data_IF_593507988186
#
_entry.id   IF_593507988186
#
_cell.length_a   1.000
_cell.length_b   1.000
_cell.length_c   1.000
_cell.angle_alpha   90.00
_cell.angle_beta   90.00
_cell.angle_gamma   90.00
#
_symmetry.space_group_name_H-M   'P 1'
#
loop_
_entity.id
_entity.type
_entity.pdbx_description
1 polymer ?
#
# COMPACT_ATOMS: atom_id res chain seq x y z
N UNK A 1 20.54 0.39 11.96
CA UNK A 1 19.31 -1.34 11.52
C UNK A 1 18.33 -1.58 12.07
N UNK A 2 17.04 -0.58 11.85
CA UNK A 2 15.92 -1.02 12.32
C UNK A 2 14.89 -1.67 11.41
N UNK A 3 14.28 -2.21 11.57
CA UNK A 3 12.76 -2.85 11.24
C UNK A 3 12.12 -1.53 10.64
N UNK A 4 11.65 -1.72 8.89
CA UNK A 4 11.39 -0.70 8.82
C UNK A 4 9.78 -1.12 8.72
N UNK A 5 9.04 -0.98 9.84
CA UNK A 5 7.47 -0.91 10.18
C UNK A 5 7.02 -0.53 11.32
N UNK A 6 6.13 -0.10 11.85
CA UNK A 6 5.72 0.27 13.17
C UNK A 6 5.66 -0.84 14.02
N UNK A 7 6.25 -1.83 14.82
CA UNK A 7 6.46 -2.80 15.63
C UNK A 7 5.51 -2.02 16.85
N UNK A 8 4.57 -1.26 16.80
CA UNK A 8 4.26 -1.09 18.72
C UNK A 8 3.05 -0.32 17.81
N UNK A 9 2.39 -0.68 16.13
CA UNK A 9 0.82 -0.73 15.80
C UNK A 9 0.22 -1.88 16.11
N UNK A 10 -0.20 -1.57 17.33
CA UNK A 10 -1.19 -2.23 17.79
C UNK A 10 -2.44 -2.99 16.45
N UNK A 11 -2.52 -3.80 16.16
CA UNK A 11 -3.37 -5.19 14.82
C UNK A 11 -4.85 -4.31 16.07
N UNK A 12 -5.77 -3.05 16.72
CA UNK A 12 -6.84 -3.65 17.49
C UNK A 12 -7.77 -3.07 16.21
N UNK A 13 -8.29 -3.92 16.16
CA UNK A 13 -9.07 -3.98 14.79
C UNK A 13 -9.25 -4.81 13.53
N UNK A 14 -11.04 -5.65 13.45
CA UNK A 14 -10.95 -6.79 12.39
C UNK A 14 -10.12 -6.85 10.79
N UNK A 15 -8.74 -7.61 10.93
CA UNK A 15 -8.17 -7.22 9.62
C UNK A 15 -7.59 -6.31 9.07
N UNK A 16 -6.26 -6.12 9.38
CA UNK A 16 -5.25 -5.53 8.42
C UNK A 16 -5.23 -3.61 8.72
N UNK A 17 -4.52 -2.77 8.30
CA UNK A 17 -3.74 -1.88 8.78
C UNK A 17 -5.41 -0.83 8.20
N UNK A 18 -5.21 -0.12 9.52
CA UNK A 18 -6.06 1.30 9.40
C UNK A 18 -6.13 2.53 8.39
N UNK A 19 -6.85 2.24 7.53
CA UNK A 19 -7.16 3.22 6.53
C UNK A 19 -8.05 4.85 6.97
N UNK A 20 -8.43 4.78 8.33
CA UNK A 20 -8.32 5.92 8.43
C UNK A 20 -7.05 6.81 9.21
N UNK A 21 -6.24 7.23 8.88
CA UNK A 21 -5.12 7.99 9.30
C UNK A 21 -4.98 9.36 9.13
N UNK A 22 -4.91 10.30 10.29
CA UNK A 22 -4.31 11.28 10.45
C UNK A 22 -3.06 11.67 11.22
N UNK A 23 -2.04 11.69 10.68
CA UNK A 23 -0.72 10.98 11.38
C UNK A 23 0.35 12.03 10.73
N UNK A 24 1.29 12.00 11.81
CA UNK A 24 2.75 12.45 11.89
C UNK A 24 3.56 11.33 11.91
N UNK A 25 4.63 11.27 10.56
CA UNK A 25 5.82 10.67 10.41
C UNK A 25 7.58 11.59 10.57
N UNK A 26 8.23 10.99 11.33
CA UNK A 26 9.39 11.55 11.13
C UNK A 26 10.26 10.96 10.15
N UNK A 27 10.58 11.86 9.45
CA UNK A 27 11.84 11.18 8.46
C UNK A 27 12.96 10.47 9.30
N UNK A 28 13.72 9.28 8.97
CA UNK A 28 14.79 8.75 9.71
C UNK A 28 16.01 9.43 9.37
N UNK A 29 16.41 9.73 8.12
CA UNK A 29 17.47 9.97 7.80
C UNK A 29 17.82 11.76 7.80
N UNK A 30 16.86 12.39 8.07
CA UNK A 30 16.93 14.40 8.38
C UNK A 30 16.25 14.51 9.44
N UNK A 31 15.51 13.62 10.37
CA UNK A 31 15.15 13.93 11.46
C UNK A 31 13.48 14.73 11.30
N UNK A 32 13.36 15.05 10.34
CA UNK A 32 11.97 16.45 10.11
C UNK A 32 10.62 15.39 9.99
N UNK A 33 9.82 16.55 10.29
CA UNK A 33 8.35 15.46 10.97
C UNK A 33 7.55 16.50 9.62
N UNK A 34 7.09 15.49 9.64
CA UNK A 34 5.58 15.06 8.30
C UNK A 34 4.40 14.85 8.83
N UNK A 35 2.84 15.76 7.89
CA UNK A 35 1.78 15.02 8.68
C UNK A 35 0.86 14.45 7.36
N UNK A 36 0.69 13.55 7.27
CA UNK A 36 -0.58 13.07 6.32
C UNK A 36 -2.27 12.42 6.88
N UNK A 37 -2.87 12.59 6.30
CA UNK A 37 -4.12 11.83 6.06
C UNK A 37 -5.20 12.35 5.10
N UNK A 38 -6.48 12.65 5.63
CA UNK A 38 -7.63 13.13 4.92
C UNK A 38 -8.48 14.08 5.97
N UNK A 39 -9.05 14.89 4.93
CA UNK A 39 -10.19 15.53 5.88
C UNK A 39 -11.82 15.53 5.06
N UNK A 40 -12.50 15.72 5.84
CA UNK A 40 -13.73 15.99 5.58
C UNK A 40 -13.70 17.59 5.26
N UNK A 41 -14.40 17.45 3.62
CA UNK A 41 -14.56 18.56 2.54
C UNK A 41 -15.90 19.22 2.48
N UNK A 42 -16.93 18.15 2.45
CA UNK A 42 -17.86 18.04 2.59
C UNK A 42 -18.71 17.47 3.24
N UNK A 43 -20.05 16.86 3.30
CA UNK A 43 -20.80 15.94 3.94
C UNK A 43 -20.72 14.39 3.56
N UNK A 44 -20.30 14.44 2.34
CA UNK A 44 -20.41 12.96 1.93
C UNK A 44 -18.96 13.06 0.88
N UNK A 45 -18.01 13.72 1.46
CA UNK A 45 -16.73 13.92 0.61
C UNK A 45 -15.28 13.80 1.39
N UNK A 46 -14.79 12.98 1.68
CA UNK A 46 -13.52 12.52 1.98
C UNK A 46 -12.17 13.51 1.08
N UNK A 47 -11.16 14.40 1.43
CA UNK A 47 -9.74 14.22 0.44
C UNK A 47 -8.30 14.21 1.44
N UNK A 48 -7.30 13.90 0.48
CA UNK A 48 -6.52 13.43 1.59
C UNK A 48 -5.32 14.35 1.53
N UNK A 49 -4.58 14.86 2.31
CA UNK A 49 -3.28 15.73 2.75
C UNK A 49 -2.19 15.12 2.62
N UNK A 50 -0.86 15.68 2.15
CA UNK A 50 0.38 15.58 2.70
C UNK A 50 0.93 17.02 2.83
N UNK A 51 1.57 17.44 4.17
CA UNK A 51 1.95 18.25 4.08
C UNK A 51 3.58 18.31 5.14
N UNK A 52 4.70 18.66 3.57
CA UNK A 52 5.67 19.13 3.92
C UNK A 52 6.38 19.92 4.75
N UNK A 53 7.48 19.33 5.59
CA UNK A 53 8.25 20.52 6.31
C UNK A 53 9.21 21.33 5.57
N UNK A 54 8.91 21.43 4.31
CA UNK A 54 9.73 22.17 3.30
C UNK A 54 8.84 23.46 2.52
N UNK A 55 7.78 23.54 3.05
CA UNK A 55 6.18 24.36 3.12
C UNK A 55 5.27 24.33 1.97
N UNK A 56 6.00 22.87 0.84
CA UNK A 56 4.78 22.25 -0.15
C UNK A 56 3.82 21.61 0.25
N UNK A 57 3.00 21.82 -0.45
CA UNK A 57 1.60 20.13 -0.21
C UNK A 57 1.13 19.29 -1.03
N UNK A 58 1.29 18.44 -0.57
CA UNK A 58 0.50 17.56 -1.68
C UNK A 58 -0.70 17.27 -1.07
N UNK A 59 -1.60 17.10 -2.27
CA UNK A 59 -3.21 17.76 -1.93
C UNK A 59 -3.59 18.41 -1.05
N UNK A 60 -4.82 17.91 -0.53
CA UNK A 60 -5.46 19.26 0.39
C UNK A 60 -6.69 20.45 0.03
N UNK A 61 -7.02 19.62 -1.08
CA UNK A 61 -8.60 20.14 -1.41
C UNK A 61 -9.34 20.37 -0.92
N UNK A 62 -9.94 21.60 -1.43
CA UNK A 62 -11.48 21.79 -0.99
C UNK A 62 -12.84 21.14 -2.05
N UNK A 63 -13.92 21.17 -1.67
CA UNK A 63 -14.76 20.75 -2.47
C UNK A 63 -14.98 21.50 -3.43
N UNK A 64 -14.89 22.32 -3.43
CA UNK A 64 -14.79 22.95 -5.19
C UNK A 64 -13.68 23.03 -5.71
N UNK A 65 -12.59 22.77 -5.64
CA UNK A 65 -11.63 22.09 -6.35
C UNK A 65 -11.45 20.70 -6.88
N UNK A 66 -12.15 19.64 -5.88
CA UNK A 66 -12.02 18.50 -6.24
C UNK A 66 -13.26 18.26 -7.72
N UNK A 67 -14.24 19.07 -7.43
CA UNK A 67 -15.16 19.52 -8.15
C UNK A 67 -16.19 18.36 -8.92
N UNK A 68 -16.21 17.24 -9.78
CA UNK A 68 -16.75 16.25 -9.98
C UNK A 68 -15.99 15.09 -9.74
N UNK A 69 -15.04 15.15 -9.21
CA UNK A 69 -14.19 13.88 -8.32
C UNK A 69 -14.79 13.63 -6.79
N UNK A 70 -15.61 12.90 -6.77
CA UNK A 70 -16.50 12.50 -5.97
C UNK A 70 -15.66 11.36 -4.68
N UNK A 71 -15.37 10.51 -4.90
CA UNK A 71 -14.55 9.33 -4.55
C UNK A 71 -13.69 9.88 -3.16
N UNK A 72 -14.39 9.39 -1.68
CA UNK A 72 -13.49 9.67 -0.87
C UNK A 72 -12.44 8.87 -0.66
N UNK A 73 -10.98 9.62 -1.04
CA UNK A 73 -9.77 9.74 -0.95
C UNK A 73 -9.09 10.10 -0.06
N UNK A 74 -8.09 9.04 0.42
CA UNK A 74 -7.14 9.54 1.79
C UNK A 74 -5.82 8.85 1.46
N UNK A 75 -4.36 9.89 2.04
CA UNK A 75 -3.31 9.56 2.36
C UNK A 75 -3.26 8.73 3.74
N UNK A 76 -2.63 6.74 3.26
CA UNK A 76 -2.85 6.09 4.35
C UNK A 76 -2.01 5.48 4.54
N UNK A 77 -0.63 6.08 4.22
CA UNK A 77 1.05 5.74 4.41
C UNK A 77 2.13 6.71 4.10
N UNK A 78 2.95 6.57 4.52
CA UNK A 78 3.91 7.77 4.37
C UNK A 78 5.12 6.92 4.73
N UNK A 79 5.75 6.91 3.77
CA UNK A 79 7.64 5.74 4.02
C UNK A 79 8.75 6.86 3.02
N UNK A 80 9.60 6.68 3.87
CA UNK A 80 11.05 7.30 3.32
C UNK A 80 12.30 6.63 3.05
N UNK A 81 12.43 6.66 1.35
CA UNK A 81 13.40 5.77 1.20
C UNK A 81 14.67 6.51 0.79
N UNK A 82 14.77 7.95 1.28
CA UNK A 82 16.04 8.50 1.33
C UNK A 82 15.89 9.91 2.54
N UNK A 83 16.78 10.74 2.81
CA UNK A 83 16.53 12.15 3.19
C UNK A 83 15.54 12.93 1.77
N UNK A 84 16.11 12.50 0.34
CA UNK A 84 15.61 13.34 -1.03
C UNK A 84 14.25 12.81 -1.18
N UNK A 85 13.79 11.61 -0.88
CA UNK A 85 12.83 11.06 -1.51
C UNK A 85 11.85 10.10 -0.85
N UNK A 86 10.67 10.13 -1.01
CA UNK A 86 9.67 9.74 -0.17
C UNK A 86 8.51 9.43 -1.17
N UNK A 87 7.89 7.73 -0.04
CA UNK A 87 6.67 7.20 -1.14
C UNK A 87 5.15 7.48 0.15
N UNK A 88 4.70 8.02 -0.80
CA UNK A 88 3.12 8.34 -0.07
C UNK A 88 1.91 7.18 -0.57
N UNK A 89 1.24 6.46 0.30
CA UNK A 89 0.09 5.42 -0.21
C UNK A 89 -1.47 6.60 -0.13
N UNK A 90 -1.89 6.77 -0.87
CA UNK A 90 -3.23 7.04 -1.09
C UNK A 90 -3.97 5.41 -1.29
N UNK A 91 -5.88 5.77 -0.98
CA UNK A 91 -6.34 4.65 -1.14
C UNK A 91 -8.07 5.55 -1.36
N UNK A 92 -8.52 5.22 -2.61
CA UNK A 92 -9.72 5.67 -3.24
C UNK A 92 -10.71 4.72 -3.09
N UNK A 93 -12.34 4.67 -2.78
CA UNK A 93 -13.33 3.69 -2.66
C UNK A 93 -14.32 3.92 -4.58
N UNK A 94 -13.54 4.88 -5.31
CA UNK A 94 -14.52 5.05 -6.33
C UNK A 94 -13.68 5.67 -7.48
N UNK A 95 -13.96 5.66 -8.45
CA UNK A 95 -13.10 6.20 -10.05
C UNK A 95 -12.97 7.50 -10.37
N UNK A 96 -14.08 8.14 -9.42
CA UNK A 96 -13.81 9.95 -9.98
C UNK A 96 -13.02 10.20 -8.52
N UNK A 97 -11.60 9.80 -8.69
CA UNK A 97 -11.28 10.53 -7.49
C UNK A 97 -9.65 11.30 -7.98
N UNK A 98 -9.33 12.54 -7.10
CA UNK A 98 -8.03 12.97 -6.67
C UNK A 98 -7.13 12.52 -7.15
N UNK A 99 -6.52 11.04 -7.45
CA UNK A 99 -6.02 10.18 -7.33
C UNK A 99 -4.94 10.35 -8.27
N UNK A 100 -5.65 10.34 -9.12
CA UNK A 100 -5.09 9.83 -11.20
C UNK A 100 -4.29 11.55 -11.39
N UNK A 101 -4.63 12.60 -10.68
CA UNK A 101 -4.12 13.90 -11.04
C UNK A 101 -2.86 14.31 -10.16
N UNK A 102 -1.85 15.18 -10.57
CA UNK A 102 -1.13 15.84 -9.87
C UNK A 102 -1.22 16.18 -8.67
N UNK A 103 -0.32 15.82 -7.62
CA UNK A 103 -1.17 16.14 -6.09
C UNK A 103 -0.76 17.53 -5.86
N UNK A 104 -0.06 18.41 -6.50
CA UNK A 104 0.15 19.74 -6.81
C UNK A 104 -0.89 20.39 -7.30
N UNK A 105 -1.47 20.12 -8.09
CA UNK A 105 -2.51 20.77 -9.21
C UNK A 105 -3.52 19.38 -9.77
N UNK A 106 -4.62 19.79 -8.80
CA UNK A 106 -5.95 18.93 -9.06
C UNK A 106 -6.27 18.65 -10.89
N UNK A 107 -6.15 19.89 -11.47
CA UNK A 107 -6.78 19.71 -12.80
C UNK A 107 -5.59 19.02 -13.76
N UNK A 108 -4.34 18.65 -13.34
CA UNK A 108 -3.34 18.12 -13.92
C UNK A 108 -3.60 16.56 -14.11
N UNK A 109 -3.53 15.80 -14.64
CA UNK A 109 -3.32 14.37 -15.13
C UNK A 109 -2.40 13.88 -14.91
N UNK A 110 -1.31 13.10 -14.09
CA UNK A 110 -0.07 12.89 -13.95
C UNK A 110 0.77 11.73 -14.68
N UNK A 111 -0.68 10.88 -14.77
CA UNK A 111 -0.59 9.47 -15.61
C UNK A 111 0.86 8.48 -14.94
N UNK A 112 1.24 8.80 -13.75
CA UNK A 112 2.25 7.82 -13.06
C UNK A 112 1.87 6.28 -12.67
N UNK A 113 0.40 6.70 -11.84
CA UNK A 113 -0.40 5.48 -12.07
C UNK A 113 -1.58 5.01 -12.61
N UNK A 114 -2.02 5.43 -13.67
CA UNK A 114 -2.81 5.05 -14.62
C UNK A 114 -4.03 6.25 -14.18
N UNK A 115 -5.63 5.29 -14.84
CA UNK A 115 -6.11 5.87 -14.75
C UNK A 115 -7.34 5.22 -13.08
N UNK A 116 -7.85 6.48 -12.71
CA UNK A 116 -8.54 6.23 -12.00
C UNK A 116 -10.13 5.27 -12.04
N UNK A 117 -9.75 4.10 -11.62
CA UNK A 117 -10.92 2.70 -11.77
C UNK A 117 -11.88 2.89 -11.04
N UNK A 118 -12.46 1.44 -10.65
CA UNK A 118 -13.04 1.08 -9.07
C UNK A 118 -12.03 1.83 -8.15
N UNK A 119 -12.64 1.31 -6.66
CA UNK A 119 -11.72 1.37 -5.76
C UNK A 119 -9.81 0.85 -6.05
N UNK A 120 -8.89 1.83 -5.63
CA UNK A 120 -7.52 1.99 -6.45
C UNK A 120 -6.77 2.13 -4.95
N UNK A 121 -5.20 2.00 -4.62
CA UNK A 121 -4.63 2.58 -3.92
C UNK A 121 -3.66 2.59 -5.25
N UNK A 122 -2.64 3.84 -5.04
CA UNK A 122 -1.99 4.91 -5.07
C UNK A 122 -0.92 4.91 -4.49
N UNK A 123 0.73 4.34 -5.01
CA UNK A 123 2.32 4.64 -4.31
C UNK A 123 2.73 5.59 -5.06
N UNK A 124 2.75 6.92 -4.52
CA UNK A 124 3.31 7.37 -5.60
C UNK A 124 4.45 8.11 -5.08
N UNK A 125 5.76 8.05 -5.68
CA UNK A 125 7.07 8.46 -5.07
C UNK A 125 7.53 9.84 -5.42
N UNK A 126 7.78 10.92 -4.76
CA UNK A 126 8.05 12.37 -4.64
C UNK A 126 9.60 12.47 -3.90
N UNK A 127 9.73 13.57 -4.61
CA UNK A 127 10.92 14.97 -4.32
C UNK A 127 10.85 15.39 -2.84
N UNK A 128 11.12 15.08 -1.88
CA UNK A 128 11.07 15.21 -0.84
C UNK A 128 11.40 17.08 -0.62
N UNK A 129 12.27 17.35 -1.10
CA UNK A 129 12.43 19.08 -1.10
C UNK A 129 11.47 19.97 -1.99
N UNK A 130 11.15 20.09 -3.76
CA UNK A 130 10.58 20.18 -4.14
C UNK A 130 8.87 19.55 -3.84
N UNK A 131 8.93 18.78 -3.63
CA UNK A 131 7.24 17.87 -3.93
C UNK A 131 7.22 17.34 -5.52
N UNK A 132 7.58 17.52 -6.32
CA UNK A 132 8.03 16.76 -7.54
C UNK A 132 7.43 15.42 -7.66
N UNK A 133 6.33 15.09 -7.90
CA UNK A 133 6.13 13.76 -8.30
C UNK A 133 6.99 13.17 -9.40
N UNK A 134 7.52 11.13 -9.05
CA UNK A 134 8.90 11.35 -9.46
C UNK A 134 8.51 9.81 -10.23
N UNK A 135 7.61 9.04 -9.61
CA UNK A 135 7.16 7.51 -10.14
C UNK A 135 5.77 7.15 -9.44
N UNK A 136 5.30 6.42 -9.53
CA UNK A 136 3.51 5.52 -9.43
C UNK A 136 3.48 4.47 -9.69
N UNK A 137 2.87 3.80 -8.64
CA UNK A 137 2.32 2.47 -8.96
C UNK A 137 0.78 1.85 -8.45
N UNK A 138 0.34 1.08 -9.16
CA UNK A 138 -1.07 1.47 -8.46
C UNK A 138 -2.12 -0.19 -8.54
N UNK A 139 -2.45 -0.03 -7.47
CA UNK A 139 -3.02 -1.85 -7.04
C UNK A 139 -4.56 -1.35 -6.83
N UNK A 140 -5.27 -2.21 -7.43
CA UNK A 140 -6.80 -2.26 -6.99
C UNK A 140 -7.04 -2.64 -5.30
N UNK A 141 -8.22 -1.77 -5.18
CA UNK A 141 -8.48 -1.75 -3.66
C UNK A 141 -7.43 -1.68 -2.99
N UNK A 142 -7.51 -2.18 -1.48
CA UNK A 142 -6.31 -1.94 -0.37
C UNK A 142 -5.28 -2.77 -0.32
N UNK A 143 -4.37 -2.29 -0.52
CA UNK A 143 -3.08 -3.72 -0.14
C UNK A 143 -3.01 -2.99 1.45
N UNK A 144 -2.91 -4.70 2.19
CA UNK A 144 -2.57 -4.41 3.45
C UNK A 144 -1.80 -3.96 4.19
N UNK A 145 -0.19 -4.33 3.50
CA UNK A 145 1.03 -4.22 4.35
C UNK A 145 1.71 -3.90 3.24
N UNK A 146 2.58 -2.85 3.52
CA UNK A 146 3.78 -2.43 2.19
C UNK A 146 5.06 -2.46 3.05
N UNK A 147 6.14 -2.74 2.51
CA UNK A 147 7.64 -2.23 3.50
C UNK A 147 8.41 -2.42 2.20
N UNK A 148 10.39 -1.42 2.62
CA UNK A 148 11.30 -1.14 1.71
C UNK A 148 12.68 -2.61 2.54
N UNK A 149 13.04 -2.29 1.31
CA UNK A 149 14.68 -3.11 1.64
C UNK A 149 15.51 -1.78 1.95
N UNK A 150 16.87 -2.22 2.44
CA UNK A 150 17.49 -1.10 2.58
C UNK A 150 18.49 -0.80 1.39
N UNK A 151 18.25 -1.41 0.16
CA UNK A 151 18.57 -1.18 -1.43
C UNK A 151 17.15 -0.33 -1.93
N UNK A 152 16.32 0.16 -0.92
CA UNK A 152 14.95 1.00 -1.45
C UNK A 152 14.52 0.31 -2.47
N UNK A 153 14.19 -1.29 -2.18
CA UNK A 153 13.12 -2.04 -3.16
C UNK A 153 12.04 -1.77 -2.33
N UNK A 154 10.77 -1.44 -2.81
CA UNK A 154 9.57 -1.21 -2.41
C UNK A 154 8.64 -2.97 -2.64
N UNK A 155 8.24 -3.15 -1.18
CA UNK A 155 7.52 -4.87 -1.60
C UNK A 155 6.05 -4.31 -0.89
N UNK A 156 4.67 -4.90 -1.86
CA UNK A 156 3.49 -4.34 -1.03
C UNK A 156 2.39 -6.29 -0.98
N UNK A 157 1.57 -5.97 -0.30
CA UNK A 157 0.93 -7.28 0.09
C UNK A 157 0.19 -7.61 -0.65
N UNK A 158 -0.09 -7.40 -2.04
CA UNK A 158 -0.28 -7.71 -3.11
C UNK A 158 0.05 -7.80 -4.46
N UNK A 159 -0.52 -8.88 -5.44
CA UNK A 159 -0.07 -8.84 -7.12
C UNK A 159 -0.26 -7.58 -7.72
N UNK A 160 0.29 -7.37 -8.30
CA UNK A 160 -0.02 -6.69 -9.55
C UNK A 160 -0.65 -7.12 -10.83
N UNK A 161 -1.86 -6.17 -10.85
CA UNK A 161 -2.85 -6.26 -12.15
C UNK A 161 -1.68 -6.45 -13.54
N UNK A 162 -1.46 -7.90 -14.07
CA UNK A 162 -0.64 -7.55 -15.45
C UNK A 162 0.19 -6.48 -15.87
N UNK A 163 1.71 -6.67 -15.77
CA UNK A 163 2.07 -5.76 -16.28
C UNK A 163 3.10 -6.05 -17.57
N UNK A 164 3.72 -5.28 -18.23
CA UNK A 164 4.60 -5.85 -19.13
C UNK A 164 5.83 -6.20 -18.62
N UNK A 165 6.59 -5.15 -17.93
CA UNK A 165 8.12 -5.61 -17.50
C UNK A 165 8.17 -6.33 -15.94
N UNK A 166 6.93 -6.90 -15.80
CA UNK A 166 7.01 -7.58 -14.01
C UNK A 166 7.28 -8.97 -14.86
N UNK A 167 7.96 -9.66 -13.89
CA UNK A 167 8.07 -11.10 -13.99
C UNK A 167 7.00 -11.45 -12.88
N UNK A 168 5.95 -11.85 -13.74
CA UNK A 168 5.18 -12.61 -13.00
C UNK A 168 5.32 -14.43 -12.69
N UNK A 169 5.21 -14.70 -11.42
CA UNK A 169 5.97 -15.65 -10.74
C UNK A 169 4.46 -16.75 -10.99
N UNK A 170 3.52 -16.45 -11.51
CA UNK A 170 2.17 -17.11 -11.72
C UNK A 170 1.19 -16.91 -10.50
N UNK A 171 0.20 -17.61 -10.87
CA UNK A 171 -1.21 -17.13 -10.01
C UNK A 171 -2.72 -16.29 -10.40
N UNK A 172 -3.45 -17.16 -10.18
CA UNK A 172 -4.44 -15.78 -10.30
C UNK A 172 -4.60 -15.59 -9.21
N UNK A 173 -5.59 -13.78 -9.53
CA UNK A 173 -5.22 -12.46 -8.66
C UNK A 173 -5.96 -12.77 -7.20
N UNK A 174 -4.97 -12.96 -6.35
CA UNK A 174 -5.64 -12.87 -4.82
C UNK A 174 -4.18 -13.08 -3.87
N UNK A 175 -4.14 -13.63 -2.56
CA UNK A 175 -3.02 -13.17 -2.01
C UNK A 175 -1.37 -13.43 -2.49
N UNK A 176 -1.00 -12.24 -2.74
CA UNK A 176 0.25 -12.12 -3.26
C UNK A 176 0.77 -11.30 -3.01
N UNK A 177 2.03 -10.90 -3.26
CA UNK A 177 3.21 -9.77 -3.49
C UNK A 177 2.96 -9.20 -4.91
N UNK A 178 4.00 -7.98 -4.51
CA UNK A 178 4.35 -7.37 -5.68
C UNK A 178 5.38 -6.26 -5.07
N UNK A 179 7.08 -6.88 -5.83
CA UNK A 179 8.07 -6.43 -5.80
C UNK A 179 8.34 -5.42 -6.88
N UNK A 180 8.72 -3.98 -6.54
CA UNK A 180 9.38 -2.96 -7.16
C UNK A 180 10.74 -2.62 -6.32
N UNK A 181 11.47 -1.70 -7.62
CA UNK A 181 12.56 -1.14 -7.53
C UNK A 181 12.55 0.18 -6.79
N UNK A 182 13.51 0.81 -6.34
CA UNK A 182 13.65 2.00 -5.56
C UNK A 182 13.04 3.08 -6.48
N UNK A 183 12.42 3.20 -7.86
CA UNK A 183 11.69 4.12 -8.71
C UNK A 183 10.21 3.82 -8.91
N UNK A 184 9.94 2.85 -7.86
CA UNK A 184 8.42 2.28 -8.20
C UNK A 184 8.14 1.45 -9.52
N UNK A 185 9.35 1.29 -10.06
CA UNK A 185 9.52 0.15 -11.59
C UNK A 185 9.09 -1.02 -10.61
N UNK A 186 7.81 -1.82 -10.95
CA UNK A 186 7.64 -3.42 -11.11
C UNK A 186 8.69 -4.48 -11.30
N UNK A 187 9.19 -5.03 -10.54
CA UNK A 187 10.58 -5.94 -10.78
C UNK A 187 9.93 -7.53 -11.11
N UNK A 188 8.91 -7.35 -9.97
CA UNK A 188 8.29 -9.19 -9.97
C UNK A 188 6.94 -9.14 -9.00
N UNK A 189 6.51 -10.37 -9.46
CA UNK A 189 4.70 -10.20 -8.80
C UNK A 189 4.56 -11.91 -8.70
N UNK A 190 3.74 -11.85 -8.03
CA UNK A 190 3.27 -13.64 -7.52
C UNK A 190 2.19 -13.72 -6.28
N UNK A 191 1.35 -14.92 -6.71
CA UNK A 191 0.78 -14.78 -5.84
C UNK A 191 0.71 -16.32 -5.05
N UNK A 192 0.78 -16.24 -3.54
CA UNK A 192 1.02 -17.62 -2.98
C UNK A 192 -0.10 -18.25 -2.60
N UNK A 193 -1.24 -17.92 -2.38
CA UNK A 193 -2.45 -18.68 -2.06
C UNK A 193 -3.89 -18.00 -3.21
N UNK A 194 -4.81 -18.92 -4.01
CA UNK A 194 -5.31 -18.77 -4.36
C UNK A 194 -6.96 -18.57 -3.17
N UNK A 195 -7.51 -17.49 -3.92
CA UNK A 195 -8.92 -17.26 -2.34
C UNK A 195 -8.36 -16.11 -1.28
N UNK A 196 -7.00 -16.39 -0.98
CA UNK A 196 -6.57 -15.32 0.11
C UNK A 196 -6.09 -14.40 0.35
N UNK A 197 -5.98 -13.72 1.13
CA UNK A 197 -5.68 -12.27 1.22
C UNK A 197 -3.92 -12.22 2.00
N UNK A 198 -3.50 -11.28 1.43
CA UNK A 198 -1.99 -11.41 2.45
C UNK A 198 -2.08 -9.65 3.24
N UNK A 199 -2.07 -9.79 4.19
CA UNK A 199 -2.59 -8.78 5.56
C UNK A 199 -1.01 -8.30 6.00
N UNK A 200 -0.35 -9.21 6.42
CA UNK A 200 1.15 -8.30 7.15
C UNK A 200 2.25 -8.71 6.00
N UNK A 201 2.91 -7.68 6.23
CA UNK A 201 4.59 -8.14 5.79
C UNK A 201 5.87 -7.43 6.66
N UNK A 202 6.66 -8.36 6.35
CA UNK A 202 7.90 -8.06 7.62
C UNK A 202 9.36 -8.72 6.41
N UNK A 203 10.25 -7.43 7.15
CA UNK A 203 11.46 -7.80 5.89
C UNK A 203 12.77 -7.55 6.38
N UNK A 204 13.60 -8.58 6.56
CA UNK A 204 14.80 -8.46 7.44
C UNK A 204 15.82 -9.71 6.67
N UNK A 205 16.93 -8.73 6.64
CA UNK A 205 18.15 -9.63 6.02
C UNK A 205 18.26 -10.26 4.63
N UNK A 206 16.96 -9.94 3.87
CA UNK A 206 16.11 -10.44 2.47
C UNK A 206 15.82 -11.51 2.49
N UNK A 207 15.20 -11.45 4.00
CA UNK A 207 14.11 -12.24 3.92
C UNK A 207 12.84 -11.68 3.59
N UNK A 208 11.72 -11.78 2.90
CA UNK A 208 10.51 -11.43 2.99
C UNK A 208 9.37 -12.21 3.70
N UNK A 209 8.86 -11.95 4.66
CA UNK A 209 7.77 -12.67 5.54
C UNK A 209 6.21 -12.13 4.87
N UNK A 210 5.43 -12.67 4.63
CA UNK A 210 4.47 -12.47 4.25
C UNK A 210 2.59 -13.11 4.91
N UNK A 211 2.45 -12.66 5.79
CA UNK A 211 1.32 -12.93 6.68
C UNK A 211 -0.14 -13.34 5.78
N UNK A 212 -0.85 -13.99 6.15
CA UNK A 212 -2.61 -13.68 5.35
C UNK A 212 -3.35 -14.75 5.59
N UNK A 213 -4.61 -14.28 5.40
CA UNK A 213 -5.43 -15.33 5.27
C UNK A 213 -6.32 -16.12 4.27
N UNK A 214 -6.89 -17.22 4.14
CA UNK A 214 -7.29 -18.23 3.34
C UNK A 214 -8.60 -18.37 3.93
N UNK A 215 -9.65 -18.26 2.85
CA UNK A 215 -10.90 -19.08 3.31
C UNK A 215 -10.56 -20.75 3.09
N UNK A 216 -11.81 -21.33 4.57
CA UNK A 216 -11.45 -22.61 4.21
C UNK A 216 -12.33 -23.16 2.92
N UNK A 217 -12.84 -22.35 2.01
CA UNK A 217 -13.16 -23.06 0.96
C UNK A 217 -12.07 -23.06 -0.47
N UNK A 218 -12.14 -23.22 -1.07
CA UNK A 218 -11.38 -23.19 -2.35
C UNK A 218 -9.68 -24.02 -2.79
N UNK A 219 -8.95 -23.16 -2.82
CA UNK A 219 -7.32 -23.50 -2.72
C UNK A 219 -7.10 -23.80 -1.11
N UNK A 220 -7.37 -23.15 -0.26
CA UNK A 220 -7.33 -24.02 1.05
C UNK A 220 -7.53 -25.47 1.34
N UNK A 221 -8.22 -26.24 0.13
CA UNK A 221 -8.00 -27.24 0.18
C UNK A 221 -6.81 -28.10 -0.37
N UNK A 222 -6.07 -27.14 -0.72
CA UNK A 222 -4.50 -27.99 -1.53
C UNK A 222 -3.42 -27.47 -0.41
N UNK A 223 -3.75 -26.73 0.54
CA UNK A 223 -2.95 -26.12 1.63
C UNK A 223 -2.47 -27.56 2.60
N UNK A 224 -1.68 -27.94 2.71
CA UNK A 224 -1.45 -29.22 4.26
C UNK A 224 -1.72 -28.42 5.36
N UNK A 225 -3.25 -29.64 6.24
CA UNK A 225 -3.89 -28.96 6.54
C UNK A 225 -3.06 -29.20 8.10
N UNK A 226 -2.73 -28.69 8.63
CA UNK A 226 -1.83 -28.45 10.32
C UNK A 226 -3.52 -28.18 11.00
N UNK A 227 -3.77 -29.15 11.56
CA UNK A 227 -4.38 -29.01 12.93
C UNK A 227 -3.51 -29.04 14.15
N UNK A 228 -3.86 -27.87 14.67
CA UNK A 228 -3.25 -27.65 15.86
C UNK A 228 -4.16 -29.09 16.83
N UNK A 229 -2.70 -29.63 17.66
CA UNK A 229 -2.90 -30.40 18.55
C UNK A 229 -3.87 -30.43 19.58
N UNK A 230 -4.00 -29.27 20.04
CA UNK A 230 -4.78 -28.53 21.06
C UNK A 230 -6.78 -29.23 20.34
N UNK A 231 -6.43 -29.39 19.41
CA UNK A 231 -7.95 -29.30 18.32
C UNK A 231 -8.23 -30.51 18.04
N UNK A 232 -9.39 -30.92 18.43
CA UNK A 232 -10.06 -32.09 17.79
C UNK A 232 -10.48 -32.32 16.04
N UNK A 233 -10.23 -31.17 15.65
CA UNK A 233 -9.68 -31.28 13.64
C UNK A 233 -10.04 -29.92 13.52
N UNK A 234 -9.58 -29.56 12.28
CA UNK A 234 -9.81 -28.41 11.07
C UNK A 234 -10.44 -27.47 11.61
N UNK A 235 -10.45 -26.26 11.47
CA UNK A 235 -11.66 -25.00 11.94
C UNK A 235 -12.57 -24.65 10.97
N UNK A 236 -13.26 -24.32 10.64
CA UNK A 236 -14.59 -24.12 9.67
C UNK A 236 -14.47 -22.94 8.95
N UNK A 237 -13.77 -21.83 9.40
CA UNK A 237 -13.96 -20.47 8.69
C UNK A 237 -12.56 -19.90 7.96
N UNK A 238 -11.59 -19.89 8.46
CA UNK A 238 -10.55 -19.58 7.65
C UNK A 238 -9.39 -19.57 8.50
N UNK A 239 -8.29 -20.27 7.42
CA UNK A 239 -7.01 -20.70 7.84
C UNK A 239 -6.10 -19.64 7.74
N UNK A 240 -4.94 -19.40 8.49
CA UNK A 240 -3.33 -18.73 8.31
C UNK A 240 -2.91 -19.29 7.50
N UNK A 241 -2.11 -18.35 6.19
CA UNK A 241 -1.02 -18.75 5.74
C UNK A 241 0.37 -17.86 6.49
N UNK A 242 1.67 -18.14 6.04
CA UNK A 242 3.09 -17.16 6.31
C UNK A 242 3.36 -17.99 5.18
N UNK A 243 3.76 -16.75 4.30
CA UNK A 243 4.85 -17.22 3.08
C UNK A 243 6.39 -16.48 3.66
N UNK A 244 7.64 -17.63 2.91
CA UNK A 244 8.38 -16.87 3.67
C UNK A 244 9.50 -16.88 1.70
N UNK A 245 9.32 -15.47 1.34
CA UNK A 245 10.20 -15.09 0.50
C UNK A 245 11.78 -15.05 0.17
N UNK A 246 12.60 -15.50 0.28
CA UNK A 246 13.94 -15.52 0.12
C UNK A 246 14.29 -14.74 -1.16
N UNK A 247 15.06 -13.14 -0.52
CA UNK A 247 15.32 -12.08 -1.65
C UNK A 247 16.90 -12.49 -1.65
N UNK A 248 17.32 -11.99 -3.10
CA UNK A 248 18.47 -12.00 -3.75
C UNK A 248 19.10 -10.98 -4.07
#
# INVERSE_FOLDING_TARGET
>A
MGLSGNPAAPGAGTKGRNFAVNDKVRNPYDGTTWSYGYKQVAPQLQQPYLYSPFGWTWWDWTEAQAGNQRADTRCVGLWFQSKDRFVAQTWSDGGNTVQANDPRDVKVYHKLCGNGGRSKSFFLEGDAKTGEPLAGLAFSHRPQAACFDGWGRFYVSQALEQHPDCLDLGGSRHAGFCAADANLRPLASGTFVQDGQSLAMALQGGLLVVGGSVSAGGAAAALPKLVNPAQPGPGGGEDGFIALVKLW
#
